data_IF_996586106698
#
_entry.id   IF_996586106698
#
_cell.length_a   1.000
_cell.length_b   1.000
_cell.length_c   1.000
_cell.angle_alpha   90.00
_cell.angle_beta   90.00
_cell.angle_gamma   90.00
#
_symmetry.space_group_name_H-M   'P 1'
#
loop_
_entity.id
_entity.type
_entity.pdbx_description
1 polymer ?
#
# COMPACT_ATOMS: atom_id res chain seq x y z
N UNK A 1 9.28 5.20 -16.35
CA UNK A 1 8.08 4.93 -17.07
C UNK A 1 7.33 6.10 -17.54
N UNK A 2 7.36 7.52 -17.27
CA UNK A 2 6.87 8.89 -17.87
C UNK A 2 6.68 8.76 -19.66
N UNK A 3 8.03 8.77 -19.81
CA UNK A 3 8.65 9.01 -21.41
C UNK A 3 8.42 7.37 -22.07
N UNK A 4 8.63 6.26 -21.28
CA UNK A 4 8.21 4.90 -21.99
C UNK A 4 6.94 4.74 -22.44
N UNK A 5 6.34 5.00 -21.60
CA UNK A 5 4.61 5.01 -22.02
C UNK A 5 3.75 6.18 -22.23
N UNK A 6 4.73 7.07 -22.39
CA UNK A 6 4.43 8.51 -22.89
C UNK A 6 3.34 8.92 -22.31
N UNK A 7 3.09 9.18 -21.47
CA UNK A 7 2.29 9.72 -19.99
C UNK A 7 1.60 11.04 -20.87
N UNK A 8 2.49 12.10 -20.93
CA UNK A 8 2.02 12.99 -21.26
C UNK A 8 1.01 13.02 -22.08
N UNK A 9 0.90 12.10 -23.30
CA UNK A 9 0.25 12.17 -24.26
C UNK A 9 -1.19 11.06 -23.80
N UNK A 10 -1.02 10.12 -23.59
CA UNK A 10 -2.34 9.36 -22.90
C UNK A 10 -2.70 9.36 -21.99
N UNK A 11 -2.59 9.80 -20.81
CA UNK A 11 -2.79 10.19 -19.19
C UNK A 11 -3.29 11.45 -18.55
N UNK A 12 -3.59 11.52 -18.20
CA UNK A 12 -4.73 13.17 -17.64
C UNK A 12 -3.77 13.76 -16.83
N UNK A 13 -3.94 15.21 -17.61
CA UNK A 13 -3.01 16.22 -17.26
C UNK A 13 -3.21 16.42 -15.42
N UNK A 14 -4.14 16.08 -15.00
CA UNK A 14 -4.86 16.36 -13.64
C UNK A 14 -3.73 15.16 -12.83
N UNK A 15 -3.54 14.36 -13.72
CA UNK A 15 -2.99 12.98 -12.95
C UNK A 15 -1.43 12.73 -13.21
N UNK A 16 -1.39 11.56 -13.26
CA UNK A 16 0.67 11.11 -13.95
C UNK A 16 0.64 11.98 -15.28
N UNK A 17 -0.15 12.14 -16.30
CA UNK A 17 0.39 12.78 -17.33
C UNK A 17 0.81 14.33 -16.94
N UNK A 18 0.92 14.82 -15.70
CA UNK A 18 1.51 16.07 -15.38
C UNK A 18 2.86 15.73 -14.46
N UNK A 19 4.06 15.86 -15.49
CA UNK A 19 5.22 15.18 -14.98
C UNK A 19 5.50 16.19 -13.36
N UNK A 20 5.31 17.14 -12.67
CA UNK A 20 5.39 18.22 -11.32
C UNK A 20 4.23 16.99 -10.53
N UNK A 21 3.28 16.38 -10.76
CA UNK A 21 2.54 15.79 -9.92
C UNK A 21 3.36 14.41 -9.41
N UNK A 22 4.23 13.85 -10.31
CA UNK A 22 4.66 12.37 -10.50
C UNK A 22 5.97 12.37 -8.34
N UNK A 23 6.23 13.53 -8.76
CA UNK A 23 7.42 13.71 -7.20
C UNK A 23 6.69 13.58 -6.20
N UNK A 24 4.95 14.26 -6.09
CA UNK A 24 4.16 14.09 -4.96
C UNK A 24 3.82 12.67 -4.67
N UNK A 25 3.23 12.17 -6.14
CA UNK A 25 2.89 10.71 -6.06
C UNK A 25 3.68 9.40 -5.67
N UNK A 26 5.44 9.83 -6.00
CA UNK A 26 6.04 8.87 -5.48
C UNK A 26 6.21 9.12 -3.64
N UNK A 27 6.24 10.10 -3.28
CA UNK A 27 6.66 10.04 -1.86
C UNK A 27 5.01 9.20 -1.31
N UNK A 28 3.93 9.57 -1.73
CA UNK A 28 2.47 8.39 -1.32
C UNK A 28 2.95 7.15 -1.68
N UNK A 29 3.68 6.73 -3.05
CA UNK A 29 3.59 5.20 -3.28
C UNK A 29 4.58 4.20 -2.38
N UNK A 30 5.82 5.49 -2.36
CA UNK A 30 7.08 5.18 -1.15
C UNK A 30 6.35 4.82 0.11
N UNK A 31 5.74 5.63 0.98
CA UNK A 31 5.21 5.48 2.22
C UNK A 31 4.36 4.07 2.26
N UNK A 32 2.93 3.78 0.81
CA UNK A 32 2.04 2.97 0.77
C UNK A 32 3.18 1.32 0.80
N UNK A 33 4.00 1.25 -0.14
CA UNK A 33 4.82 0.55 0.25
C UNK A 33 5.57 -0.18 0.66
N UNK A 34 5.67 0.79 2.30
CA UNK A 34 6.52 0.49 3.18
C UNK A 34 5.66 0.19 4.47
N UNK A 35 4.51 0.38 3.65
CA UNK A 35 3.15 -0.06 5.26
C UNK A 35 2.51 0.39 5.99
N UNK A 36 2.42 2.13 5.45
CA UNK A 36 1.63 3.01 6.26
C UNK A 36 0.60 2.95 5.85
N UNK A 37 -0.06 2.91 7.27
CA UNK A 37 -1.43 2.91 7.24
C UNK A 37 -1.82 4.46 6.39
N UNK A 38 -3.14 4.32 5.66
CA UNK A 38 -3.98 5.43 5.10
C UNK A 38 -3.71 6.59 6.26
N UNK A 39 -4.12 7.09 7.32
CA UNK A 39 -4.23 7.63 8.59
C UNK A 39 -2.87 8.46 8.35
N UNK A 40 -1.93 7.64 8.61
CA UNK A 40 -0.07 7.97 8.61
C UNK A 40 0.27 8.79 7.29
N UNK A 41 -0.14 8.42 6.15
CA UNK A 41 0.04 8.76 4.90
C UNK A 41 -0.74 10.53 4.92
N UNK A 42 -1.69 10.28 5.02
CA UNK A 42 -2.21 11.58 5.65
C UNK A 42 -1.59 12.55 6.52
N UNK A 43 -1.67 11.94 7.55
CA UNK A 43 -1.04 13.01 8.65
C UNK A 43 0.20 13.44 8.43
N UNK A 44 1.28 12.48 7.88
CA UNK A 44 2.66 13.02 6.79
C UNK A 44 2.07 14.04 6.12
N UNK A 45 1.18 14.06 5.18
CA UNK A 45 1.02 15.13 4.21
C UNK A 45 0.28 16.33 5.20
N UNK A 46 -0.11 16.40 6.11
CA UNK A 46 -0.75 17.26 6.83
C UNK A 46 0.39 17.93 7.47
N UNK A 47 1.20 17.17 8.25
CA UNK A 47 2.48 17.92 8.75
C UNK A 47 3.61 18.54 7.51
N UNK A 48 3.66 17.84 6.69
CA UNK A 48 3.98 18.29 5.22
C UNK A 48 3.39 19.80 5.12
N UNK A 49 2.56 20.18 5.31
CA UNK A 49 1.81 21.60 4.85
C UNK A 49 1.86 22.24 5.75
N UNK A 50 1.76 21.75 7.09
CA UNK A 50 1.97 22.54 8.93
C UNK A 50 3.57 23.38 8.60
N UNK A 51 4.50 22.26 8.25
CA UNK A 51 6.19 22.23 8.02
C UNK A 51 6.51 23.94 6.92
N UNK A 52 5.51 23.66 5.63
CA UNK A 52 5.96 24.36 4.57
C UNK A 52 5.13 25.67 4.81
N UNK A 53 3.69 26.29 5.56
CA UNK A 53 3.41 26.98 5.98
C UNK A 53 2.41 27.36 4.55
N UNK A 54 2.05 26.71 3.34
CA UNK A 54 1.62 26.60 2.20
C UNK A 54 0.50 25.63 1.88
N UNK A 55 -0.25 26.15 1.06
CA UNK A 55 -1.56 24.79 0.58
C UNK A 55 -1.94 25.47 -0.79
N UNK A 56 -2.23 24.48 -1.78
CA UNK A 56 -3.06 25.07 -2.95
C UNK A 56 -4.26 25.69 -2.11
N UNK A 57 -4.96 26.21 -2.84
CA UNK A 57 -6.76 26.62 -2.65
C UNK A 57 -6.86 26.11 -4.13
N UNK A 58 -8.08 25.20 -4.31
CA UNK A 58 -8.94 25.10 -5.87
C UNK A 58 -9.80 25.74 -6.01
N UNK A 59 -10.34 26.54 -5.20
CA UNK A 59 -11.24 27.42 -5.54
C UNK A 59 -10.48 28.56 -5.79
N UNK A 60 -9.49 29.39 -5.15
CA UNK A 60 -8.57 30.54 -5.27
C UNK A 60 -7.82 30.23 -6.71
N UNK A 61 -7.39 29.11 -7.01
CA UNK A 61 -6.29 28.44 -7.62
C UNK A 61 -5.23 28.59 -7.87
N UNK A 62 -4.59 29.33 -6.28
CA UNK A 62 -3.41 29.96 -6.11
C UNK A 62 -2.89 29.09 -4.37
N UNK A 63 -1.62 28.99 -4.70
CA UNK A 63 -1.47 29.03 -3.12
C UNK A 63 -1.38 30.03 -2.39
N UNK A 64 -2.28 29.41 -0.68
CA UNK A 64 -2.63 30.41 -0.17
C UNK A 64 -1.76 29.84 1.31
N UNK A 65 -1.80 30.64 2.46
CA UNK A 65 -1.10 30.04 3.69
C UNK A 65 -1.74 29.22 4.21
N UNK A 66 -1.34 28.03 4.84
CA UNK A 66 -1.43 26.80 5.33
C UNK A 66 -2.15 27.20 7.10
N UNK A 67 -3.25 27.01 7.16
CA UNK A 67 -3.53 27.81 9.23
C UNK A 67 -3.96 26.57 9.47
N UNK A 68 -4.28 25.87 9.19
CA UNK A 68 -4.67 24.16 9.48
C UNK A 68 -6.28 24.27 10.12
N UNK A 69 -7.17 25.17 9.22
CA UNK A 69 -8.57 24.86 9.23
C UNK A 69 -9.15 23.66 8.68
N UNK A 70 -10.10 22.96 9.28
CA UNK A 70 -10.92 22.05 8.85
C UNK A 70 -11.37 21.43 6.98
N UNK A 71 -11.42 22.85 6.74
CA UNK A 71 -11.42 22.60 5.43
C UNK A 71 -10.26 22.68 4.71
N UNK A 72 -8.99 22.69 4.86
CA UNK A 72 -7.69 23.08 4.17
C UNK A 72 -7.14 21.22 4.42
N UNK A 73 -7.41 20.69 5.78
CA UNK A 73 -7.05 19.66 6.34
C UNK A 73 -8.06 18.58 5.93
N UNK A 74 -8.92 19.03 5.50
CA UNK A 74 -10.43 17.95 4.88
C UNK A 74 -9.84 18.06 3.03
N UNK A 75 -9.47 18.91 2.89
CA UNK A 75 -8.28 19.18 1.31
C UNK A 75 -7.64 17.84 1.15
N UNK A 76 -6.46 17.94 2.21
CA UNK A 76 -5.27 16.87 1.86
C UNK A 76 -5.57 15.50 2.44
N UNK A 77 -7.06 15.36 3.02
CA UNK A 77 -7.42 14.07 3.20
C UNK A 77 -8.41 13.49 2.30
N UNK A 78 -8.84 14.41 0.90
CA UNK A 78 -9.35 13.95 -0.07
C UNK A 78 -8.63 13.45 -0.79
N UNK A 79 -6.86 14.91 -0.57
CA UNK A 79 -6.18 14.78 -2.42
C UNK A 79 -5.43 13.33 -1.65
N UNK A 80 -5.04 13.09 -0.88
CA UNK A 80 -4.11 11.63 -0.33
C UNK A 80 -4.98 10.30 -0.61
N UNK A 81 -6.53 10.69 -0.04
CA UNK A 81 -7.33 9.45 -0.93
C UNK A 81 -7.43 9.37 -2.04
N UNK A 82 -7.89 10.31 -2.66
CA UNK A 82 -7.65 10.46 -4.34
C UNK A 82 -6.89 9.80 -5.17
N UNK A 83 -5.02 10.26 -4.60
CA UNK A 83 -3.86 9.40 -4.70
C UNK A 83 -4.31 8.13 -4.83
N UNK A 84 -4.44 7.71 -3.27
CA UNK A 84 -4.07 6.59 -3.38
C UNK A 84 -4.74 6.04 -4.21
N UNK A 85 -6.16 6.16 -4.49
CA UNK A 85 -6.76 5.02 -5.07
C UNK A 85 -6.72 5.18 -6.49
N UNK A 86 -6.94 6.62 -6.74
CA UNK A 86 -6.75 6.44 -8.55
C UNK A 86 -5.67 6.56 -8.98
N UNK A 87 -4.61 6.98 -8.90
CA UNK A 87 -3.54 7.46 -9.00
C UNK A 87 -2.17 5.85 -8.51
N UNK A 88 -2.42 5.53 -7.34
CA UNK A 88 -1.46 4.64 -7.15
C UNK A 88 -1.84 3.09 -7.39
N UNK A 89 -2.83 3.02 -6.70
CA UNK A 89 -3.82 1.52 -6.74
C UNK A 89 -4.46 1.36 -8.42
N UNK A 90 -5.10 2.54 -8.94
CA UNK A 90 -5.64 1.89 -10.32
C UNK A 90 -4.33 2.62 -11.21
N UNK A 91 -3.75 3.67 -11.71
CA UNK A 91 -3.27 3.99 -12.57
C UNK A 91 -1.63 2.98 -12.69
N UNK A 92 -1.24 3.58 -11.51
CA UNK A 92 0.45 3.00 -11.46
C UNK A 92 0.93 1.93 -11.26
N UNK A 93 -0.19 0.59 -10.69
CA UNK A 93 -0.22 -0.88 -10.16
C UNK A 93 -0.41 -1.03 -11.72
N UNK A 94 -1.37 -0.94 -12.25
CA UNK A 94 -2.13 -0.98 -13.90
C UNK A 94 -0.35 -0.99 -14.88
N UNK A 95 0.33 -0.27 -14.66
CA UNK A 95 1.81 0.07 -15.36
C UNK A 95 3.11 -0.95 -14.60
N UNK A 96 2.68 -1.14 -14.03
CA UNK A 96 3.76 -2.46 -12.99
C UNK A 96 3.30 -3.70 -12.95
N UNK A 97 2.47 -3.87 -13.05
CA UNK A 97 1.90 -5.48 -13.36
C UNK A 97 1.74 -6.03 -14.71
N UNK A 98 1.80 -4.63 -15.54
CA UNK A 98 2.09 -5.03 -17.21
C UNK A 98 3.49 -5.38 -17.23
N UNK A 99 4.12 -4.25 -16.77
CA UNK A 99 5.86 -4.57 -16.58
C UNK A 99 6.24 -6.14 -16.30
N UNK A 100 5.79 -6.26 -14.85
CA UNK A 100 5.93 -7.27 -13.95
C UNK A 100 5.40 -8.79 -15.22
N UNK A 101 4.66 -8.53 -15.49
CA UNK A 101 3.60 -9.96 -16.80
C UNK A 101 4.47 -9.96 -17.87
N UNK A 102 4.48 -8.97 -18.50
CA UNK A 102 5.98 -9.31 -19.51
C UNK A 102 7.34 -8.93 -19.18
N UNK A 103 8.05 -8.92 -18.02
CA UNK A 103 9.08 -9.32 -17.60
C UNK A 103 9.21 -10.64 -17.56
N UNK A 104 8.51 -11.38 -16.30
CA UNK A 104 7.81 -12.51 -16.58
C UNK A 104 7.90 -13.54 -17.75
N UNK A 105 7.14 -13.47 -18.65
CA UNK A 105 7.03 -13.62 -20.13
C UNK A 105 8.50 -14.01 -20.52
N UNK A 106 9.43 -12.82 -21.06
CA UNK A 106 10.33 -12.48 -21.47
C UNK A 106 11.48 -13.42 -20.84
N UNK A 107 11.84 -13.06 -19.28
CA UNK A 107 12.82 -14.44 -19.15
C UNK A 107 12.17 -15.43 -18.66
N UNK A 108 10.91 -16.07 -18.56
CA UNK A 108 10.29 -17.34 -18.43
C UNK A 108 10.66 -17.27 -17.01
N UNK A 109 10.47 -16.38 -16.27
CA UNK A 109 10.58 -16.81 -14.76
C UNK A 109 9.01 -16.23 -14.20
N UNK A 110 8.55 -17.04 -12.98
CA UNK A 110 7.39 -17.06 -12.35
C UNK A 110 7.29 -16.30 -11.55
N UNK A 111 8.62 -15.82 -10.99
CA UNK A 111 8.27 -15.42 -9.56
C UNK A 111 9.66 -13.83 -9.99
N UNK A 112 9.23 -12.57 -9.78
CA UNK A 112 10.14 -11.34 -10.05
C UNK A 112 10.65 -11.30 -8.38
N UNK A 113 12.15 -11.27 -8.40
CA UNK A 113 12.63 -10.73 -6.57
C UNK A 113 12.23 -9.23 -6.66
N UNK A 114 11.96 -8.41 -5.50
CA UNK A 114 10.95 -7.28 -5.51
C UNK A 114 10.57 -6.69 -6.29
N UNK A 115 9.34 -7.67 -6.62
CA UNK A 115 8.26 -7.42 -7.52
C UNK A 115 7.39 -6.14 -6.96
N UNK A 116 7.76 -5.01 -7.78
CA UNK A 116 6.74 -3.77 -7.49
C UNK A 116 5.52 -3.78 -7.52
N UNK A 117 4.95 -4.46 -8.45
CA UNK A 117 3.35 -5.01 -8.61
C UNK A 117 2.97 -5.49 -7.02
N UNK A 118 3.69 -6.17 -6.51
CA UNK A 118 3.23 -6.71 -5.59
C UNK A 118 3.36 -6.07 -4.45
N UNK A 119 3.90 -5.40 -4.18
CA UNK A 119 4.68 -4.15 -3.07
C UNK A 119 2.88 -3.15 -3.70
N UNK A 120 2.67 -2.78 -4.40
CA UNK A 120 1.55 -1.64 -4.54
C UNK A 120 0.51 -2.45 -4.34
N UNK A 121 -0.11 -3.90 -4.83
CA UNK A 121 -1.06 -4.32 -4.67
C UNK A 121 -1.62 -5.04 -3.21
N UNK A 122 -0.26 -5.12 -2.14
CA UNK A 122 -0.33 -5.60 -0.91
C UNK A 122 -0.28 -4.22 -0.25
N UNK A 123 0.22 -3.39 -0.75
CA UNK A 123 0.63 -1.97 -0.13
C UNK A 123 1.69 -2.08 1.03
N UNK A 124 2.49 -2.96 1.10
CA UNK A 124 4.02 -3.42 1.72
C UNK A 124 4.90 -3.83 1.26
N UNK A 125 6.13 -3.78 1.07
CA UNK A 125 7.71 -4.77 0.69
C UNK A 125 7.49 -5.75 2.31
N UNK A 126 7.07 -5.82 2.75
CA UNK A 126 6.98 -7.30 4.02
C UNK A 126 6.69 -8.44 3.53
N UNK A 127 7.56 -9.05 3.49
CA UNK A 127 7.37 -11.12 2.39
C UNK A 127 5.95 -11.55 3.85
N UNK A 128 6.63 -11.40 4.90
CA UNK A 128 5.53 -12.18 5.72
C UNK A 128 4.27 -11.56 5.69
N UNK A 129 4.13 -9.72 5.84
CA UNK A 129 2.38 -9.36 5.52
C UNK A 129 1.85 -9.84 4.07
N UNK A 130 3.15 -10.03 3.16
CA UNK A 130 2.70 -10.06 1.84
C UNK A 130 1.80 -11.91 2.10
N UNK A 131 2.41 -12.51 2.49
CA UNK A 131 1.92 -14.00 2.35
C UNK A 131 1.25 -14.31 3.56
N UNK A 132 0.74 -13.67 4.55
CA UNK A 132 -0.36 -13.21 5.17
C UNK A 132 -1.40 -12.90 4.63
N UNK A 133 -1.34 -11.83 3.60
CA UNK A 133 -2.48 -11.38 2.79
C UNK A 133 -3.24 -12.61 1.66
N UNK A 134 -1.92 -13.01 1.22
CA UNK A 134 -2.67 -13.91 0.32
C UNK A 134 -3.27 -15.31 0.96
N UNK A 135 -3.17 -15.67 1.95
CA UNK A 135 -4.09 -16.55 2.36
C UNK A 135 -5.21 -15.83 3.07
N UNK A 136 -5.70 -14.58 3.25
CA UNK A 136 -6.48 -14.18 3.27
C UNK A 136 -6.96 -12.97 4.70
N UNK A 137 -5.52 -12.94 5.12
CA UNK A 137 -5.72 -11.54 6.61
C UNK A 137 -5.65 -10.41 5.82
N UNK A 138 -6.53 -9.47 6.64
CA UNK A 138 -6.11 -7.97 5.68
C UNK A 138 -4.94 -7.57 6.47
N UNK A 139 -4.27 -6.88 5.75
CA UNK A 139 -2.98 -6.10 6.05
C UNK A 139 -2.81 -5.39 7.52
N UNK A 140 -3.96 -4.82 8.12
CA UNK A 140 -3.68 -4.56 9.56
C UNK A 140 -3.69 -5.72 10.58
N UNK A 141 -4.29 -6.79 10.18
CA UNK A 141 -4.11 -8.32 11.27
C UNK A 141 -2.44 -8.60 11.23
N UNK A 142 -2.40 -8.81 9.15
CA UNK A 142 -1.25 -9.47 9.13
C UNK A 142 0.06 -8.57 9.49
N UNK A 143 0.17 -7.38 9.93
CA UNK A 143 1.16 -6.20 10.62
C UNK A 143 0.64 -6.76 12.23
N UNK A 144 0.07 -6.84 12.50
CA UNK A 144 -0.07 -7.15 14.15
C UNK A 144 0.37 -8.79 14.47
N UNK A 145 0.16 -9.44 13.58
CA UNK A 145 1.30 -11.21 13.89
C UNK A 145 2.07 -11.10 13.57
N UNK A 146 2.88 -10.34 12.24
CA UNK A 146 4.31 -10.34 12.01
C UNK A 146 4.97 -9.40 12.83
N UNK A 147 4.69 -8.21 13.76
CA UNK A 147 4.62 -7.21 14.98
C UNK A 147 4.96 -8.18 16.18
N UNK A 148 3.94 -9.10 16.74
CA UNK A 148 3.79 -9.96 17.59
C UNK A 148 4.76 -11.48 17.58
N UNK A 149 5.35 -11.47 16.28
CA UNK A 149 6.38 -12.78 15.83
C UNK A 149 5.01 -13.99 16.38
N UNK A 150 4.25 -14.05 15.81
CA UNK A 150 3.33 -15.16 15.55
C UNK A 150 3.36 -15.58 14.58
N UNK A 151 4.49 -16.01 13.86
CA UNK A 151 4.16 -16.53 12.54
C UNK A 151 6.08 -16.76 12.16
N UNK A 152 6.12 -17.67 11.37
CA UNK A 152 7.08 -17.97 10.90
C UNK A 152 7.42 -18.22 9.31
N UNK A 153 8.29 -18.08 8.62
CA UNK A 153 8.36 -19.09 6.93
C UNK A 153 9.48 -19.91 7.24
N UNK A 154 8.95 -21.19 6.86
CA UNK A 154 10.04 -22.20 6.63
C UNK A 154 11.21 -21.96 5.54
N UNK A 155 11.96 -23.15 5.49
CA UNK A 155 12.93 -22.91 4.54
C UNK A 155 12.21 -23.30 3.22
N UNK A 156 11.34 -24.10 3.38
CA UNK A 156 9.91 -24.52 2.26
C UNK A 156 9.42 -23.78 1.73
N UNK A 157 9.37 -22.54 2.37
CA UNK A 157 8.72 -21.70 1.56
C UNK A 157 7.16 -21.71 2.96
N UNK A 158 6.76 -22.36 3.50
CA UNK A 158 5.57 -22.49 4.33
C UNK A 158 5.25 -21.95 5.51
N UNK A 159 4.71 -21.00 5.67
CA UNK A 159 4.12 -20.65 6.39
C UNK A 159 3.74 -21.06 8.07
N UNK A 160 4.43 -21.35 9.12
CA UNK A 160 3.57 -22.00 10.18
C UNK A 160 3.52 -20.83 11.34
N UNK A 161 2.33 -20.53 12.38
CA UNK A 161 1.87 -19.82 13.05
C UNK A 161 2.44 -20.93 14.66
N UNK A 162 2.81 -19.68 15.32
CA UNK A 162 2.65 -19.78 17.05
C UNK A 162 1.97 -20.19 17.04
N UNK A 163 1.65 -21.12 18.48
CA UNK A 163 0.65 -21.92 19.58
C UNK A 163 -0.24 -20.72 20.32
N UNK A 164 0.87 -19.00 20.01
CA UNK A 164 0.40 -17.56 20.89
C UNK A 164 -0.56 -17.09 20.24
N UNK A 165 -1.05 -17.29 18.89
CA UNK A 165 -2.12 -16.91 17.84
C UNK A 165 -3.15 -16.74 18.57
N UNK A 166 -3.26 -17.91 18.73
CA UNK A 166 -5.00 -17.80 19.61
C UNK A 166 -4.89 -17.21 20.84
N UNK A 167 -3.87 -17.03 21.77
CA UNK A 167 -3.79 -16.56 22.97
C UNK A 167 -3.53 -14.89 22.98
N UNK A 168 -3.83 -14.30 21.47
CA UNK A 168 -3.74 -12.88 21.00
C UNK A 168 -5.47 -11.92 21.86
N UNK A 169 -5.41 -11.05 22.22
CA UNK A 169 -6.56 -10.04 22.41
C UNK A 169 -7.06 -9.58 21.52
N UNK A 170 -6.51 -9.21 20.28
CA UNK A 170 -7.06 -8.49 18.84
C UNK A 170 -8.34 -9.01 18.88
N UNK A 171 -10.06 -8.51 18.48
CA UNK A 171 -10.59 -9.16 18.22
C UNK A 171 -10.80 -9.47 16.63
N UNK A 172 -10.27 -8.39 15.56
CA UNK A 172 -10.08 -8.71 14.59
C UNK A 172 -9.52 -9.66 14.22
N UNK A 173 -8.24 -10.02 14.59
CA UNK A 173 -7.14 -11.31 14.73
C UNK A 173 -8.22 -12.52 14.57
N UNK A 174 -8.61 -12.84 15.87
CA UNK A 174 -9.70 -14.06 16.25
C UNK A 174 -11.02 -13.86 15.26
N UNK A 175 -11.05 -12.83 14.64
CA UNK A 175 -12.52 -13.33 13.85
C UNK A 175 -11.71 -13.63 12.01
N UNK A 176 -10.77 -12.95 12.08
CA UNK A 176 -9.92 -13.33 10.55
C UNK A 176 -9.81 -14.85 10.43
N UNK A 177 -8.74 -15.10 11.78
CA UNK A 177 -8.09 -16.11 12.12
C UNK A 177 -9.30 -17.52 12.22
N UNK A 178 -10.37 -17.36 12.56
CA UNK A 178 -11.42 -18.33 12.25
C UNK A 178 -11.59 -18.21 10.83
N UNK A 179 -12.13 -17.60 9.80
CA UNK A 179 -12.18 -18.00 8.70
C UNK A 179 -10.86 -18.34 7.90
N UNK A 180 -10.02 -18.03 8.44
CA UNK A 180 -8.86 -18.48 8.02
C UNK A 180 -8.52 -20.35 7.58
N UNK A 181 -8.94 -20.31 9.49
CA UNK A 181 -8.48 -21.79 9.65
C UNK A 181 -10.10 -22.43 8.75
N UNK A 182 -10.75 -22.18 8.38
CA UNK A 182 -12.15 -22.87 8.05
C UNK A 182 -11.31 -23.51 6.07
N UNK A 183 -10.76 -22.39 5.39
CA UNK A 183 -10.22 -22.34 4.22
C UNK A 183 -8.72 -23.02 4.19
N UNK A 184 -8.45 -23.03 5.16
CA UNK A 184 -6.62 -23.38 5.21
C UNK A 184 -6.46 -24.79 6.70
N UNK A 185 -7.09 -25.32 6.83
CA UNK A 185 -7.00 -26.32 7.85
C UNK A 185 -5.45 -26.90 8.26
N UNK A 186 -5.04 -27.19 6.84
CA UNK A 186 -3.43 -27.43 7.24
C UNK A 186 -2.75 -26.73 7.95
N UNK A 187 -2.60 -25.54 7.95
CA UNK A 187 -1.60 -24.71 8.31
C UNK A 187 -1.68 -24.69 9.85
N UNK A 188 -2.90 -25.44 10.36
CA UNK A 188 -3.16 -25.27 12.09
C UNK A 188 -2.85 -26.73 12.32
N UNK A 189 -3.02 -27.82 12.11
CA UNK A 189 -2.73 -29.35 12.22
C UNK A 189 -1.76 -29.17 13.40
N UNK A 190 -0.65 -28.91 13.07
CA UNK A 190 0.61 -29.20 14.02
C UNK A 190 1.07 -28.24 15.11
N UNK A 191 0.15 -27.25 15.66
CA UNK A 191 0.50 -26.11 16.11
C UNK A 191 -0.80 -26.62 17.69
#
# INVERSE_FOLDING_TARGET
MYELFNWTKYESKKEIGKKEKLSYYAVLLNQWMMGHSVRRIIDNSIEYHQKIGQIFDDKEKKLVGYTGTNSQDNSIVIECLTAIEDILLFSISNYFTKFSERYKYLKKVDIIENDWSEYIDFGTNDKIIIELQKIGFSREVAKIIEKNKLVEIKDSGMIQFSKDIFNNNNEQLKIELEDIKLNYSELFKNI
#
